data_IF_550803127366
#
_entry.id   IF_550803127366
#
_cell.length_a   1.000
_cell.length_b   1.000
_cell.length_c   1.000
_cell.angle_alpha   90.00
_cell.angle_beta   90.00
_cell.angle_gamma   90.00
#
_symmetry.space_group_name_H-M   'P 1'
#
loop_
_entity.id
_entity.type
_entity.pdbx_description
1 polymer ?
#
# COMPACT_ATOMS: atom_id res chain seq x y z
N UNK A 1 -15.76 21.53 20.86
CA UNK A 1 -15.93 20.23 21.17
C UNK A 1 -16.34 19.45 20.06
N UNK A 2 -17.32 19.54 19.22
CA UNK A 2 -17.23 18.42 18.82
C UNK A 2 -16.58 18.46 17.83
N UNK A 3 -15.98 19.16 16.83
CA UNK A 3 -14.45 19.09 15.84
C UNK A 3 -13.62 18.27 16.12
N UNK A 4 -13.27 18.78 17.28
CA UNK A 4 -12.05 17.75 18.33
C UNK A 4 -12.48 16.27 18.49
N UNK A 5 -13.55 15.74 18.29
CA UNK A 5 -14.48 14.50 18.87
C UNK A 5 -14.51 14.04 17.38
N UNK A 6 -14.71 14.70 16.23
CA UNK A 6 -15.08 13.84 15.06
C UNK A 6 -13.14 13.75 14.59
N UNK A 7 -11.92 14.29 14.57
CA UNK A 7 -10.96 14.14 14.40
C UNK A 7 -10.25 12.99 14.63
N UNK A 8 -10.51 13.23 16.45
CA UNK A 8 -10.04 12.35 17.16
C UNK A 8 -10.14 10.72 17.01
N UNK A 9 -11.98 10.53 16.65
CA UNK A 9 -12.31 9.47 16.67
C UNK A 9 -11.66 8.98 15.24
N UNK A 10 -11.74 9.56 13.85
CA UNK A 10 -10.99 9.42 12.89
C UNK A 10 -9.93 8.69 12.67
N UNK A 11 -9.02 9.96 13.72
CA UNK A 11 -7.28 9.45 13.67
C UNK A 11 -7.34 8.80 14.83
N UNK A 12 -7.72 8.02 15.70
CA UNK A 12 -7.94 6.91 16.73
C UNK A 12 -8.63 5.61 15.67
N UNK A 13 -8.95 5.85 14.78
CA UNK A 13 -9.75 4.22 14.03
C UNK A 13 -8.85 3.06 14.62
N UNK A 14 -8.98 2.28 15.36
CA UNK A 14 -8.41 0.68 15.69
C UNK A 14 -8.97 -0.43 15.14
N UNK A 15 -8.76 -0.92 14.40
CA UNK A 15 -8.34 -2.21 13.67
C UNK A 15 -7.95 -3.74 14.30
N UNK A 16 -8.57 -4.78 15.27
CA UNK A 16 -8.02 -5.77 15.17
C UNK A 16 -6.50 -5.16 16.69
N UNK A 17 -6.95 -3.95 17.52
CA UNK A 17 -6.33 -3.73 18.65
C UNK A 17 -5.19 -2.93 17.97
N UNK A 18 -4.84 -2.82 16.47
CA UNK A 18 -3.80 -1.55 16.08
C UNK A 18 -4.40 -0.25 15.85
N UNK A 19 -4.28 0.82 16.37
CA UNK A 19 -4.04 1.56 15.48
C UNK A 19 -3.91 2.28 14.07
N UNK A 20 -4.89 2.61 12.96
CA UNK A 20 -4.50 2.29 11.67
C UNK A 20 -3.40 3.67 10.92
N UNK A 21 -3.57 5.15 12.19
CA UNK A 21 -2.65 6.33 11.33
C UNK A 21 -2.02 6.04 12.67
N UNK A 22 -1.44 4.86 13.34
CA UNK A 22 0.20 5.02 14.77
C UNK A 22 1.45 5.44 13.95
N UNK A 23 1.58 4.86 12.36
CA UNK A 23 2.29 4.49 11.92
C UNK A 23 3.13 2.96 12.25
N UNK A 24 4.66 3.55 12.68
CA UNK A 24 4.99 2.10 13.32
C UNK A 24 5.03 1.72 14.76
N UNK A 25 4.45 2.86 15.71
CA UNK A 25 4.16 2.89 16.68
C UNK A 25 2.38 2.76 16.81
N UNK A 26 1.87 1.86 16.63
CA UNK A 26 0.09 1.74 16.40
C UNK A 26 -0.43 0.85 17.88
N UNK A 27 0.19 0.43 18.67
CA UNK A 27 -0.14 0.18 19.67
C UNK A 27 -0.81 1.10 20.84
N UNK A 28 -0.68 2.13 20.63
CA UNK A 28 -0.89 3.77 21.61
C UNK A 28 -1.92 4.74 20.71
N UNK A 29 -2.51 5.02 21.00
CA UNK A 29 -3.81 5.88 20.44
C UNK A 29 -3.18 7.07 20.30
N UNK A 30 -2.87 7.82 18.79
CA UNK A 30 -2.54 8.73 17.74
C UNK A 30 -2.37 10.09 18.50
N UNK A 31 -4.10 10.38 18.82
CA UNK A 31 -4.30 11.48 19.72
C UNK A 31 -4.73 10.95 21.02
N UNK A 32 -4.03 11.83 21.97
CA UNK A 32 -3.77 11.20 23.23
C UNK A 32 -4.68 11.87 23.91
N UNK A 33 -4.68 13.21 23.69
CA UNK A 33 -6.06 14.49 24.53
C UNK A 33 -7.46 13.96 24.57
N UNK A 34 -8.02 13.53 25.77
CA UNK A 34 -9.14 13.47 26.13
C UNK A 34 -10.61 14.10 26.05
N UNK A 35 -10.15 15.62 25.41
CA UNK A 35 -10.85 16.48 25.45
C UNK A 35 -10.56 17.61 25.04
N UNK A 36 -11.55 18.66 23.93
CA UNK A 36 -10.50 20.14 23.64
C UNK A 36 -10.18 20.86 24.72
N UNK A 37 -10.90 20.72 26.31
CA UNK A 37 -10.54 21.58 26.99
C UNK A 37 -8.91 20.80 27.50
N UNK A 38 -8.66 19.29 27.34
CA UNK A 38 -7.11 18.70 28.09
C UNK A 38 -6.23 18.93 26.45
N UNK A 39 -6.83 19.58 25.22
CA UNK A 39 -6.22 20.02 24.03
C UNK A 39 -5.37 21.59 24.55
N UNK A 40 -6.41 22.47 25.61
CA UNK A 40 -6.15 23.70 25.41
C UNK A 40 -5.33 23.53 26.39
N UNK A 41 -5.49 22.98 27.44
CA UNK A 41 -4.77 23.31 28.83
C UNK A 41 -3.35 22.80 28.60
N UNK A 42 -2.54 21.72 27.47
CA UNK A 42 -1.32 21.01 27.61
C UNK A 42 -0.55 21.32 26.35
N UNK A 43 0.55 21.53 25.96
CA UNK A 43 1.53 21.44 25.14
C UNK A 43 0.92 20.22 23.91
N UNK A 44 0.76 21.06 22.69
CA UNK A 44 0.46 20.23 21.97
C UNK A 44 0.93 19.18 21.06
N UNK A 45 2.03 18.58 21.72
CA UNK A 45 3.38 17.14 22.07
C UNK A 45 3.02 16.52 22.87
N UNK A 46 2.17 17.17 23.65
CA UNK A 46 1.59 16.05 25.12
C UNK A 46 0.27 15.39 24.18
N UNK A 47 -0.68 15.98 23.13
CA UNK A 47 -1.79 15.64 22.66
C UNK A 47 -1.30 14.73 21.79
N UNK A 48 -0.29 14.53 20.59
CA UNK A 48 -0.08 13.67 19.94
C UNK A 48 1.14 12.65 20.54
N UNK A 49 0.59 11.55 19.87
CA UNK A 49 1.67 10.02 19.96
C UNK A 49 2.53 10.49 18.27
N UNK A 50 3.65 10.64 17.92
CA UNK A 50 4.87 10.72 17.11
C UNK A 50 4.75 9.37 17.12
N UNK A 51 4.17 9.04 15.43
CA UNK A 51 4.31 7.74 14.79
C UNK A 51 5.61 7.30 14.54
N UNK A 52 6.69 7.94 14.35
CA UNK A 52 8.00 8.17 14.25
C UNK A 52 8.20 7.73 12.58
N UNK A 53 7.13 6.66 12.01
CA UNK A 53 6.94 7.04 10.72
C UNK A 53 5.99 5.85 10.04
N UNK A 54 5.94 6.17 8.81
CA UNK A 54 4.66 5.31 8.19
C UNK A 54 4.94 4.02 7.75
N UNK A 55 4.21 2.80 7.73
CA UNK A 55 4.53 1.14 7.79
C UNK A 55 5.27 1.49 6.29
N UNK A 56 5.88 0.11 6.24
CA UNK A 56 6.54 -0.49 4.55
C UNK A 56 5.44 -1.82 4.35
N UNK A 57 5.19 -1.59 3.12
CA UNK A 57 4.37 -3.07 3.14
C UNK A 57 5.08 -3.49 1.75
N UNK A 58 5.51 -4.38 1.49
CA UNK A 58 6.23 -5.34 0.51
C UNK A 58 4.99 -5.59 -0.86
N UNK A 59 4.87 -5.21 -1.45
CA UNK A 59 4.11 -5.72 -2.94
C UNK A 59 4.06 -6.74 -3.69
N UNK A 60 5.39 -6.15 -4.34
CA UNK A 60 6.33 -7.43 -5.18
C UNK A 60 7.57 -7.16 -5.00
N UNK A 61 8.46 -8.43 -5.59
CA UNK A 61 9.63 -8.29 -5.53
C UNK A 61 10.35 -7.33 -5.86
N UNK A 62 11.10 -6.67 -5.07
CA UNK A 62 11.81 -5.14 -5.38
C UNK A 62 10.72 -4.10 -5.20
N UNK A 63 10.27 -4.21 -4.73
CA UNK A 63 9.12 -2.76 -3.89
C UNK A 63 8.32 -3.08 -3.22
N UNK A 64 8.59 -2.13 -2.81
CA UNK A 64 7.63 -1.73 -1.08
C UNK A 64 7.36 -0.17 -1.13
N UNK A 65 5.81 -0.33 -0.82
CA UNK A 65 4.85 0.87 -0.41
C UNK A 65 5.04 1.49 0.80
N UNK A 66 5.10 2.69 1.08
CA UNK A 66 4.81 3.76 2.27
C UNK A 66 3.30 3.40 2.64
N UNK A 67 3.07 2.58 3.45
CA UNK A 67 1.87 2.19 3.39
C UNK A 67 0.97 2.71 5.09
N UNK A 68 0.41 3.58 5.63
CA UNK A 68 0.18 3.80 6.74
C UNK A 68 0.51 5.50 7.24
N UNK A 69 -0.78 6.32 6.95
CA UNK A 69 -0.81 7.62 7.19
C UNK A 69 -0.52 7.80 8.65
N UNK A 70 0.44 9.21 8.74
CA UNK A 70 1.02 9.32 9.93
C UNK A 70 -0.19 10.61 10.95
N UNK A 71 -1.02 10.17 12.18
CA UNK A 71 -1.88 11.23 12.22
C UNK A 71 -0.98 12.17 12.24
N UNK A 72 -0.12 12.26 13.08
CA UNK A 72 0.96 13.99 12.84
C UNK A 72 1.30 14.42 12.25
N UNK A 73 1.53 14.11 11.36
CA UNK A 73 1.91 14.37 9.83
C UNK A 73 0.55 15.24 8.80
N UNK A 74 -0.51 14.32 9.41
CA UNK A 74 -1.79 15.14 9.06
C UNK A 74 -3.01 16.31 9.45
N UNK A 75 -2.69 16.17 10.83
CA UNK A 75 -3.97 16.73 12.02
C UNK A 75 -3.05 17.54 12.34
N UNK A 76 -2.04 18.00 12.72
CA UNK A 76 -1.31 18.92 13.32
C UNK A 76 -1.62 19.85 13.60
N UNK A 77 -1.80 20.93 12.09
CA UNK A 77 -2.28 21.90 11.49
C UNK A 77 -3.67 22.48 12.69
N UNK A 78 -4.62 21.54 12.10
CA UNK A 78 -5.67 21.05 12.31
C UNK A 78 -5.78 20.85 13.97
N UNK A 79 -5.06 20.49 14.66
CA UNK A 79 -5.42 20.38 16.17
C UNK A 79 -4.82 21.23 16.40
N UNK A 80 -3.71 22.11 15.91
CA UNK A 80 -2.70 23.44 16.31
C UNK A 80 -4.21 24.81 16.40
N UNK A 81 -4.90 24.86 15.51
CA UNK A 81 -5.81 25.83 15.30
C UNK A 81 -6.94 25.50 16.31
N UNK A 82 -7.35 24.06 16.53
CA UNK A 82 -8.55 24.07 17.56
C UNK A 82 -7.76 24.61 18.79
N UNK A 83 -6.39 24.46 18.98
CA UNK A 83 -5.95 24.46 20.62
C UNK A 83 -6.37 26.24 21.05
N UNK A 84 -5.60 26.68 19.74
CA UNK A 84 -5.40 28.42 19.98
C UNK A 84 -6.76 28.87 20.01
N UNK A 85 -7.97 28.49 19.30
CA UNK A 85 -9.12 28.91 19.05
C UNK A 85 -9.99 28.35 20.74
N UNK A 86 -9.90 27.41 21.13
CA UNK A 86 -10.08 27.12 22.48
C UNK A 86 -9.38 28.04 23.61
N UNK A 87 -7.85 28.35 23.57
CA UNK A 87 -7.44 28.96 24.37
C UNK A 87 -7.94 30.30 24.11
N UNK A 88 -8.13 30.72 23.09
CA UNK A 88 -8.96 32.41 22.65
C UNK A 88 -10.04 32.64 23.45
N UNK A 89 -10.95 31.45 23.38
CA UNK A 89 -12.43 31.48 24.35
C UNK A 89 -12.35 31.21 25.57
N UNK A 90 -11.36 30.62 26.14
CA UNK A 90 -10.63 30.56 28.00
C UNK A 90 -9.69 31.95 28.33
N UNK A 91 -9.50 32.49 27.24
CA UNK A 91 -8.53 33.73 27.58
C UNK A 91 -9.09 34.62 27.66
N UNK A 92 -8.32 35.84 27.90
CA UNK A 92 -8.62 37.18 28.31
C UNK A 92 -9.56 38.18 27.07
N UNK A 93 -9.41 37.42 26.23
CA UNK A 93 -10.21 37.84 24.86
C UNK A 93 -11.44 36.92 24.86
N UNK A 94 -11.62 36.13 25.54
CA UNK A 94 -12.64 35.34 25.59
C UNK A 94 -13.77 35.37 26.64
N UNK A 95 -14.81 35.25 27.17
CA UNK A 95 -15.52 34.24 25.70
C UNK A 95 -16.48 34.19 24.62
N UNK A 96 -16.41 33.28 24.00
CA UNK A 96 -17.70 33.54 22.71
C UNK A 96 -19.02 34.30 22.73
N UNK A 97 -19.51 34.49 23.93
CA UNK A 97 -20.71 34.88 24.15
C UNK A 97 -21.58 36.14 23.93
N UNK A 98 -20.81 36.95 22.86
CA UNK A 98 -21.49 38.42 22.16
C UNK A 98 -21.00 38.72 21.07
N UNK A 99 -21.08 39.85 20.68
CA UNK A 99 -20.62 40.78 19.15
C UNK A 99 -18.79 40.41 19.53
N UNK A 100 -18.28 39.69 18.48
CA UNK A 100 -17.02 39.69 18.02
C UNK A 100 -16.15 40.97 18.36
N UNK A 101 -15.48 40.99 18.97
CA UNK A 101 -14.16 41.92 19.50
C UNK A 101 -13.41 41.86 17.54
N UNK A 102 -12.85 43.76 17.74
CA UNK A 102 -11.77 43.12 16.37
C UNK A 102 -10.56 42.04 16.34
N UNK A 103 -9.99 41.64 17.55
CA UNK A 103 -8.66 40.77 18.46
C UNK A 103 -9.56 39.62 17.43
N UNK A 104 -11.13 39.21 18.07
CA UNK A 104 -11.24 37.96 18.29
C UNK A 104 -11.86 37.51 16.38
N UNK A 105 -11.88 38.52 15.68
CA UNK A 105 -12.57 38.35 14.53
C UNK A 105 -11.09 38.26 13.80
N UNK A 106 -9.76 39.12 13.87
CA UNK A 106 -8.72 38.72 12.96
C UNK A 106 -8.19 37.27 13.51
N UNK A 107 -8.23 37.19 14.79
CA UNK A 107 -7.78 35.34 15.16
C UNK A 107 -8.62 34.66 14.61
N UNK A 108 -9.69 34.74 14.76
CA UNK A 108 -10.77 34.01 13.50
C UNK A 108 -10.48 33.38 12.29
N UNK A 109 -10.56 35.05 11.24
CA UNK A 109 -10.38 34.82 10.29
C UNK A 109 -8.50 34.34 10.16
N UNK A 110 -7.59 34.43 10.25
CA UNK A 110 -6.33 33.70 10.88
C UNK A 110 -6.08 32.12 10.74
N UNK A 111 -7.48 31.57 11.52
CA UNK A 111 -7.54 30.39 11.91
C UNK A 111 -8.44 29.76 11.06
N UNK A 112 -8.84 30.32 10.17
CA UNK A 112 -9.89 29.74 9.16
C UNK A 112 -8.72 29.97 7.76
N UNK A 113 -7.67 30.67 8.03
CA UNK A 113 -6.95 30.08 6.61
C UNK A 113 -5.49 28.83 6.84
N UNK A 114 -5.74 28.83 8.45
CA UNK A 114 -4.84 28.04 9.09
C UNK A 114 -6.17 26.32 8.81
N UNK A 115 -7.26 25.95 8.73
CA UNK A 115 -7.69 25.20 8.83
C UNK A 115 -8.39 24.74 7.49
N UNK A 116 -8.10 25.78 6.42
CA UNK A 116 -7.89 25.49 4.85
C UNK A 116 -7.00 24.75 4.93
N UNK A 117 -5.90 24.89 5.14
CA UNK A 117 -4.25 24.21 4.76
C UNK A 117 -4.39 23.15 5.38
N UNK A 118 -4.83 22.67 6.51
CA UNK A 118 -4.68 21.40 7.17
C UNK A 118 -6.79 20.91 6.32
N UNK A 119 -7.42 20.92 5.62
CA UNK A 119 -7.94 20.60 4.84
C UNK A 119 -6.99 19.77 3.36
N UNK A 120 -6.79 20.95 2.60
CA UNK A 120 -5.75 20.98 1.70
C UNK A 120 -4.52 19.63 1.93
N UNK A 121 -4.46 19.70 3.06
CA UNK A 121 -3.51 18.28 3.42
C UNK A 121 -3.77 17.37 3.33
N UNK A 122 -5.06 17.08 4.26
CA UNK A 122 -5.77 16.11 4.27
C UNK A 122 -6.30 15.45 3.00
N UNK A 123 -6.69 16.30 2.00
CA UNK A 123 -7.13 15.88 0.43
C UNK A 123 -5.77 15.43 -0.09
N UNK A 124 -4.82 15.80 0.05
CA UNK A 124 -3.64 15.28 -0.43
C UNK A 124 -3.08 14.29 -0.33
N UNK A 125 -2.75 13.83 1.36
CA UNK A 125 -2.84 12.65 1.72
C UNK A 125 -3.69 11.82 1.31
N UNK A 126 -5.41 11.92 1.08
CA UNK A 126 -6.18 10.98 0.49
C UNK A 126 -6.10 11.00 -0.81
N UNK A 127 -5.49 11.55 -1.94
CA UNK A 127 -4.92 11.84 -3.27
C UNK A 127 -3.90 10.41 -3.09
N UNK A 128 -2.53 11.22 -2.35
CA UNK A 128 -1.76 10.33 -2.33
C UNK A 128 -2.25 8.31 -2.28
N UNK A 129 -2.83 8.52 -0.77
CA UNK A 129 -3.61 7.10 -0.59
C UNK A 129 -3.79 6.25 -1.80
N UNK A 130 -5.01 7.06 -2.74
CA UNK A 130 -5.53 6.96 -3.40
C UNK A 130 -4.77 6.32 -4.70
N UNK A 131 -3.23 7.17 -5.50
CA UNK A 131 -2.52 6.81 -6.15
C UNK A 131 -1.63 5.43 -5.62
N UNK A 132 -1.69 5.30 -4.16
CA UNK A 132 -0.82 4.13 -3.62
C UNK A 132 -1.82 2.75 -3.41
N UNK A 133 -2.78 3.01 -3.84
CA UNK A 133 -3.98 1.60 -3.67
C UNK A 133 -4.00 1.27 -5.49
N UNK A 134 -3.66 2.07 -6.41
CA UNK A 134 -3.83 1.85 -7.91
C UNK A 134 -2.44 1.11 -7.88
N UNK A 135 -1.33 1.37 -7.69
CA UNK A 135 0.10 0.65 -7.64
C UNK A 135 0.32 -0.67 -6.89
N UNK A 136 -1.01 -0.70 -5.94
CA UNK A 136 -1.08 -2.09 -5.04
C UNK A 136 -1.77 -3.04 -6.44
N UNK A 137 -3.27 -2.31 -6.76
CA UNK A 137 -4.03 -3.24 -8.01
C UNK A 137 -2.99 -3.70 -8.89
N UNK A 138 -2.22 -2.10 -9.56
CA UNK A 138 -1.36 -3.10 -10.41
C UNK A 138 -0.37 -3.80 -10.47
N UNK A 139 0.25 -4.20 -9.38
CA UNK A 139 1.01 -5.16 -8.75
C UNK A 139 0.47 -6.55 -8.64
N UNK A 140 -0.78 -6.35 -7.87
CA UNK A 140 -1.83 -7.77 -7.84
C UNK A 140 -1.98 -8.08 -9.62
N UNK A 141 -2.49 -7.35 -10.21
CA UNK A 141 -2.61 -7.75 -11.85
C UNK A 141 -1.46 -8.72 -12.21
N UNK A 142 0.02 -7.86 -12.18
CA UNK A 142 0.76 -8.39 -12.63
C UNK A 142 0.94 -10.01 -11.89
N UNK A 143 1.27 -10.08 -10.63
CA UNK A 143 1.77 -11.03 -9.92
C UNK A 143 0.65 -12.26 -10.30
N UNK A 144 -0.33 -11.54 -10.47
CA UNK A 144 -1.95 -12.81 -11.09
C UNK A 144 -1.49 -13.11 -12.27
N UNK A 145 -1.12 -11.82 -13.47
CA UNK A 145 -0.87 -12.59 -14.92
C UNK A 145 0.22 -13.60 -14.58
N UNK A 146 1.34 -13.30 -13.81
CA UNK A 146 2.83 -13.95 -13.69
C UNK A 146 2.58 -15.48 -13.10
N UNK A 147 1.42 -15.71 -12.35
CA UNK A 147 1.18 -16.69 -11.76
C UNK A 147 0.67 -17.73 -12.98
N UNK A 148 -0.34 -17.00 -14.16
CA UNK A 148 -1.14 -18.03 -14.58
C UNK A 148 -0.44 -18.30 -16.03
N UNK A 149 0.87 -17.63 -16.62
CA UNK A 149 1.79 -18.22 -17.07
C UNK A 149 2.65 -19.11 -16.62
N UNK A 150 2.84 -19.04 -15.61
CA UNK A 150 3.66 -20.14 -15.10
C UNK A 150 2.72 -21.84 -14.83
N UNK A 151 1.24 -21.19 -14.73
CA UNK A 151 0.53 -22.37 -14.14
C UNK A 151 0.11 -23.21 -15.67
N UNK A 152 0.15 -21.98 -16.91
CA UNK A 152 -0.03 -22.42 -18.52
C UNK A 152 1.38 -23.26 -18.85
N UNK A 153 2.50 -22.75 -18.08
CA UNK A 153 3.75 -23.51 -18.91
C UNK A 153 3.91 -24.66 -17.93
N UNK A 154 3.64 -25.02 -16.67
CA UNK A 154 3.62 -26.37 -15.89
C UNK A 154 2.75 -26.61 -16.77
N UNK A 155 1.38 -26.59 -16.86
CA UNK A 155 0.25 -27.33 -17.44
C UNK A 155 0.53 -27.85 -18.78
N UNK A 156 1.13 -26.92 -19.76
CA UNK A 156 1.81 -27.62 -20.86
C UNK A 156 2.77 -28.24 -20.74
N UNK A 157 3.66 -28.14 -20.02
CA UNK A 157 4.73 -29.43 -19.36
C UNK A 157 3.87 -31.10 -18.77
N UNK A 158 2.93 -30.87 -18.11
CA UNK A 158 2.84 -32.04 -17.29
C UNK A 158 1.66 -32.29 -18.36
N UNK A 159 0.91 -31.30 -19.03
CA UNK A 159 -0.04 -31.88 -20.17
C UNK A 159 0.55 -32.77 -21.46
N UNK A 160 1.96 -32.45 -21.84
CA UNK A 160 2.14 -32.77 -22.83
C UNK A 160 2.46 -34.59 -22.52
N UNK A 161 1.28 -35.08 -23.19
CA UNK A 161 1.00 -36.32 -22.65
C UNK A 161 2.08 -37.14 -23.20
N UNK A 162 1.87 -38.21 -22.21
CA UNK A 162 3.13 -38.84 -22.35
C UNK A 162 2.63 -40.14 -23.32
N UNK A 163 1.60 -40.21 -24.20
CA UNK A 163 1.07 -40.30 -25.37
C UNK A 163 1.95 -40.20 -26.61
N UNK A 164 1.92 -38.47 -26.57
CA UNK A 164 2.82 -37.69 -27.63
C UNK A 164 4.05 -37.77 -27.40
N UNK A 165 4.87 -38.38 -26.21
CA UNK A 165 6.12 -38.60 -26.48
C UNK A 165 6.57 -39.69 -26.66
N UNK A 166 5.76 -40.53 -26.25
CA UNK A 166 6.17 -42.19 -26.23
C UNK A 166 5.54 -42.14 -28.40
N UNK A 167 4.68 -41.58 -29.01
CA UNK A 167 4.35 -41.25 -30.26
C UNK A 167 5.69 -40.86 -31.25
N UNK A 168 6.46 -39.90 -30.48
CA UNK A 168 7.65 -39.48 -30.86
C UNK A 168 9.15 -39.71 -31.10
N UNK A 169 8.98 -40.45 -29.63
CA UNK A 169 9.93 -41.96 -29.45
C UNK A 169 9.77 -42.73 -30.30
N UNK A 170 8.68 -43.36 -30.49
CA UNK A 170 8.52 -44.59 -31.55
C UNK A 170 9.00 -44.29 -33.11
N UNK A 171 8.66 -42.92 -33.22
CA UNK A 171 9.01 -42.30 -34.65
C UNK A 171 10.60 -42.25 -34.67
N UNK A 172 10.98 -41.88 -33.57
CA UNK A 172 12.54 -41.17 -33.41
C UNK A 172 13.31 -42.74 -33.49
N UNK A 173 12.90 -44.00 -33.11
CA UNK A 173 13.09 -45.51 -32.57
C UNK A 173 12.81 -46.30 -34.14
N UNK A 174 12.01 -45.93 -34.42
CA UNK A 174 11.35 -46.26 -36.38
C UNK A 174 12.91 -45.60 -37.51
N UNK A 175 13.08 -44.36 -36.95
CA UNK A 175 13.98 -43.48 -37.93
C UNK A 175 15.35 -44.31 -37.70
N UNK A 176 16.21 -44.47 -36.49
CA UNK A 176 16.98 -45.12 -35.81
C UNK A 176 17.09 -46.43 -36.93
N UNK A 177 16.22 -47.22 -36.52
CA UNK A 177 16.44 -48.69 -37.07
C UNK A 177 16.59 -48.42 -38.89
N UNK A 178 15.63 -47.55 -39.43
CA UNK A 178 15.31 -47.49 -40.60
C UNK A 178 16.73 -47.22 -41.00
N UNK A 179 17.81 -46.15 -40.42
CA UNK A 179 19.05 -45.93 -40.64
C UNK A 179 19.68 -46.64 -40.42
N UNK A 180 19.75 -47.62 -39.68
CA UNK A 180 20.30 -48.65 -39.52
C UNK A 180 20.70 -49.84 -40.21
N UNK A 181 19.36 -50.02 -40.83
CA UNK A 181 18.74 -51.47 -41.99
C UNK A 181 19.24 -50.47 -43.46
N UNK A 182 19.20 -49.32 -43.67
CA UNK A 182 20.06 -48.95 -45.05
C UNK A 182 21.39 -48.70 -45.04
N UNK A 183 21.84 -48.40 -43.94
CA UNK A 183 23.64 -48.85 -43.67
C UNK A 183 24.05 -49.94 -43.60
N UNK A 184 23.55 -50.97 -43.19
CA UNK A 184 23.58 -52.77 -43.50
C UNK A 184 23.65 -52.99 -44.95
N UNK A 185 22.64 -52.43 -45.25
CA UNK A 185 22.11 -52.71 -46.77
C UNK A 185 23.06 -52.30 -48.36
N UNK A 186 23.67 -50.98 -47.39
CA UNK A 186 25.13 -50.43 -48.11
C UNK A 186 26.07 -50.93 -48.01
N UNK A 187 26.39 -51.66 -47.02
CA UNK A 187 27.56 -52.28 -46.63
C UNK A 187 27.80 -53.34 -47.53
N UNK A 188 26.19 -54.37 -47.29
CA UNK A 188 26.23 -55.77 -47.79
C UNK A 188 26.18 -55.50 -49.47
N UNK A 189 25.77 -54.41 -49.85
CA UNK A 189 25.73 -53.88 -51.53
C UNK A 189 27.52 -53.57 -52.07
N UNK A 190 27.99 -53.35 -51.26
CA UNK A 190 29.39 -52.78 -51.26
C UNK A 190 30.32 -53.83 -51.39
N UNK A 191 30.36 -54.51 -50.43
CA UNK A 191 31.13 -56.26 -50.12
C UNK A 191 30.79 -57.10 -51.48
N UNK A 192 29.59 -57.15 -51.95
CA UNK A 192 29.28 -57.49 -52.92
C UNK A 192 29.62 -57.41 -54.49
N UNK A 193 29.63 -55.99 -54.13
CA UNK A 193 30.58 -55.07 -55.59
C UNK A 193 32.14 -55.47 -55.42
N UNK A 194 32.67 -55.76 -54.57
CA UNK A 194 34.59 -55.83 -54.35
C UNK A 194 34.56 -57.69 -54.91
N UNK A 195 33.96 -58.24 -55.17
CA UNK A 195 33.82 -60.14 -55.18
C UNK A 195 33.52 -60.23 -56.08
N UNK A 196 33.91 -59.38 -57.25
CA UNK A 196 33.78 -59.97 -58.78
C UNK A 196 34.77 -60.00 -59.87
#
# INVERSE_FOLDING_TARGET
DEAFAVIKDAMNTNIGGRYLFGGVMNQDAPITATSLTDLANNPLEDSLATGEAAQLMRVEDGRTIQAGLVADTVVTDALASLKRLAELDQGPDGPFDGQLTATQRTALQGELQTLSRAFDNILTSQAENGRLLKDVDNASNRLTAQYNALDEAIGGIVNVDLAEVAVRLNQAQFAYQSSASVFNTLRGMSLLNILK
#
